data_IF_914847330825
#
_entry.id   IF_914847330825
#
_cell.length_a   1.000
_cell.length_b   1.000
_cell.length_c   1.000
_cell.angle_alpha   90.00
_cell.angle_beta   90.00
_cell.angle_gamma   90.00
#
_symmetry.space_group_name_H-M   'P 1'
#
loop_
_entity.id
_entity.type
_entity.pdbx_description
1 polymer ?
#
# COMPACT_ATOMS: atom_id res chain seq x y z
N UNK A 1 6.81 11.86 -9.26
CA UNK A 1 6.54 11.13 -8.72
C UNK A 1 5.59 9.97 -8.66
N UNK A 2 5.81 8.33 -8.56
CA UNK A 2 4.29 7.64 -8.87
C UNK A 2 3.96 6.83 -7.53
N UNK A 3 2.57 6.38 -7.57
CA UNK A 3 2.59 6.20 -6.19
C UNK A 3 1.42 5.06 -6.69
N UNK A 4 1.95 3.81 -5.93
CA UNK A 4 1.35 2.88 -5.82
C UNK A 4 0.31 2.54 -4.64
N UNK A 5 -1.25 1.59 -5.10
CA UNK A 5 -2.23 1.73 -4.03
C UNK A 5 -1.50 0.57 -3.25
N UNK A 6 -2.37 0.65 -1.91
CA UNK A 6 -2.70 -0.54 -1.09
C UNK A 6 -3.78 -1.50 -1.29
N UNK A 7 -3.92 -2.44 -0.56
CA UNK A 7 -5.18 -2.68 0.24
C UNK A 7 -6.07 -1.79 0.24
N UNK A 8 -7.49 -2.17 -0.17
CA UNK A 8 -8.44 -1.00 -0.44
C UNK A 8 -9.31 -0.99 -1.70
N UNK A 9 -7.87 -0.76 -2.53
CA UNK A 9 -8.56 -0.08 -3.79
C UNK A 9 -8.74 -1.08 -4.81
N UNK A 10 -8.76 -2.97 -4.42
CA UNK A 10 -9.13 -3.69 -5.16
C UNK A 10 -10.77 -4.12 -5.55
N UNK A 11 -11.35 -3.81 -6.48
CA UNK A 11 -12.50 -4.16 -6.98
C UNK A 11 -12.90 -5.34 -8.14
N UNK A 12 -13.49 -6.01 -8.24
CA UNK A 12 -14.08 -7.36 -8.89
C UNK A 12 -14.11 -6.35 -10.69
N UNK A 13 -13.63 -7.16 -11.90
CA UNK A 13 -13.16 -6.26 -13.35
C UNK A 13 -11.73 -5.55 -13.31
N UNK A 14 -10.97 -5.30 -11.93
CA UNK A 14 -9.43 -4.40 -12.04
C UNK A 14 -8.74 -5.32 -13.06
N UNK A 15 -7.94 -4.46 -13.76
CA UNK A 15 -6.93 -4.80 -15.21
C UNK A 15 -7.33 -5.80 -15.77
N UNK A 16 -8.88 -6.01 -16.31
CA UNK A 16 -9.72 -6.80 -17.73
C UNK A 16 -8.47 -6.80 -18.70
N UNK A 17 -7.90 -5.51 -19.39
CA UNK A 17 -7.30 -5.17 -20.59
C UNK A 17 -5.92 -5.87 -20.36
N UNK A 18 -5.19 -5.71 -19.22
CA UNK A 18 -4.03 -6.34 -18.83
C UNK A 18 -3.81 -7.87 -18.64
N UNK A 19 -5.18 -8.19 -18.57
CA UNK A 19 -4.67 -9.79 -18.71
C UNK A 19 -4.61 -10.57 -20.12
N UNK A 20 -4.92 -9.42 -21.15
CA UNK A 20 -5.15 -9.86 -22.32
C UNK A 20 -3.45 -8.93 -22.97
N UNK A 21 -3.14 -7.93 -22.19
CA UNK A 21 -2.01 -7.18 -22.98
C UNK A 21 -0.64 -7.86 -22.27
N UNK A 22 -0.78 -8.16 -21.04
CA UNK A 22 0.56 -9.19 -20.40
C UNK A 22 0.41 -10.60 -20.04
N UNK A 23 -0.12 -10.94 -20.83
CA UNK A 23 -0.25 -12.70 -19.88
C UNK A 23 1.34 -13.12 -19.94
N UNK A 24 2.26 -12.22 -20.24
CA UNK A 24 3.58 -12.89 -19.41
C UNK A 24 3.97 -12.76 -18.08
N UNK A 25 3.19 -11.42 -17.71
CA UNK A 25 3.21 -11.32 -15.77
C UNK A 25 1.74 -11.74 -15.39
N UNK A 26 0.70 -11.71 -15.73
CA UNK A 26 -0.76 -12.33 -15.56
C UNK A 26 -1.13 -13.50 -15.84
N UNK A 27 -0.37 -14.09 -16.22
CA UNK A 27 -1.29 -15.49 -16.96
C UNK A 27 -0.54 -16.85 -15.73
N UNK A 28 -0.20 -17.85 -16.89
CA UNK A 28 -0.11 -19.32 -16.19
C UNK A 28 1.21 -19.24 -14.70
N UNK A 29 2.10 -18.49 -15.16
CA UNK A 29 2.75 -18.20 -14.31
C UNK A 29 3.20 -17.79 -13.25
N UNK A 30 2.17 -16.27 -12.84
CA UNK A 30 1.89 -16.02 -11.89
C UNK A 30 0.66 -17.14 -11.04
N UNK A 31 -0.61 -17.85 -12.14
CA UNK A 31 -1.21 -18.66 -11.26
C UNK A 31 -0.49 -19.93 -10.67
N UNK A 32 0.40 -20.29 -11.24
CA UNK A 32 1.05 -21.84 -10.90
C UNK A 32 1.85 -20.93 -9.55
N UNK A 33 2.40 -20.03 -9.20
CA UNK A 33 3.24 -19.12 -8.27
C UNK A 33 1.98 -19.26 -7.32
N UNK A 34 1.15 -18.70 -7.26
CA UNK A 34 -0.20 -18.49 -6.20
C UNK A 34 -1.00 -19.52 -6.00
N UNK A 35 -0.96 -20.71 -6.71
CA UNK A 35 -1.75 -21.63 -6.83
C UNK A 35 -3.61 -21.39 -6.51
N UNK A 36 -3.43 -20.64 -7.48
CA UNK A 36 -4.88 -20.47 -8.06
C UNK A 36 -4.53 -19.01 -9.10
N UNK A 37 -6.07 -18.92 -9.83
CA UNK A 37 -6.37 -18.56 -10.49
C UNK A 37 -6.50 -16.72 -10.19
N UNK A 38 -5.57 -16.20 -10.49
CA UNK A 38 -5.04 -14.52 -10.62
C UNK A 38 -6.66 -13.80 -11.64
N UNK A 39 -6.36 -14.26 -12.57
CA UNK A 39 -7.56 -13.63 -13.63
C UNK A 39 -9.10 -13.57 -13.34
N UNK A 40 -9.22 -15.33 -12.57
CA UNK A 40 -10.92 -15.76 -12.18
C UNK A 40 -11.11 -14.70 -10.87
N UNK A 41 -10.28 -14.69 -10.38
CA UNK A 41 -10.57 -13.50 -8.83
C UNK A 41 -10.71 -12.25 -8.84
N UNK A 42 -9.66 -11.85 -10.21
CA UNK A 42 -9.51 -10.02 -9.98
C UNK A 42 -11.01 -9.98 -10.93
N UNK A 43 -11.30 -10.70 -11.97
CA UNK A 43 -12.43 -10.23 -12.86
C UNK A 43 -13.64 -10.78 -12.42
N UNK A 44 -14.15 -12.17 -12.45
CA UNK A 44 -15.29 -13.01 -12.15
C UNK A 44 -15.09 -13.05 -10.25
N UNK A 45 -14.76 -12.42 -9.32
CA UNK A 45 -14.72 -12.22 -8.00
C UNK A 45 -15.00 -13.49 -7.35
N UNK A 46 -15.93 -13.94 -6.47
CA UNK A 46 -16.42 -12.96 -5.81
C UNK A 46 -15.61 -12.06 -5.01
N UNK A 47 -16.32 -10.56 -5.09
CA UNK A 47 -15.99 -9.32 -3.82
C UNK A 47 -15.42 -9.83 -2.75
N UNK A 48 -15.47 -10.48 -2.38
CA UNK A 48 -15.49 -11.32 -0.68
C UNK A 48 -14.36 -11.83 -0.63
N UNK A 49 -14.13 -12.65 -1.84
CA UNK A 49 -12.49 -13.35 -1.90
C UNK A 49 -11.94 -12.31 -2.15
N UNK A 50 -11.65 -11.74 -3.73
CA UNK A 50 -11.08 -10.83 -4.28
C UNK A 50 -10.28 -9.93 -2.59
N UNK A 51 -11.13 -9.78 -1.66
CA UNK A 51 -11.14 -8.42 -0.68
C UNK A 51 -9.78 -9.68 0.63
N UNK A 52 -10.13 -10.46 0.38
CA UNK A 52 -9.35 -11.50 1.42
C UNK A 52 -7.96 -11.31 1.48
N UNK A 53 -7.26 -11.24 2.73
CA UNK A 53 -6.17 -10.03 2.84
C UNK A 53 -4.53 -11.18 1.65
N UNK A 54 -5.23 -12.46 1.94
CA UNK A 54 -4.03 -13.18 1.34
C UNK A 54 -4.27 -13.48 -0.71
N UNK A 55 -5.75 -12.65 -1.29
CA UNK A 55 -5.86 -12.57 -2.27
C UNK A 55 -5.48 -11.52 -2.88
N UNK A 56 -6.55 -9.98 -2.05
CA UNK A 56 -6.59 -8.74 -2.40
C UNK A 56 -4.92 -8.31 -2.67
N UNK A 57 -3.81 -8.46 -2.00
CA UNK A 57 -2.58 -8.09 -1.71
C UNK A 57 -1.74 -8.53 -2.78
N UNK A 58 -1.57 -10.05 -3.58
CA UNK A 58 -1.02 -9.92 -4.97
C UNK A 58 -1.72 -10.01 -5.74
N UNK A 59 -2.76 -9.70 -5.84
CA UNK A 59 -4.08 -9.17 -6.85
C UNK A 59 -2.97 -7.75 -7.29
N UNK A 60 -3.35 -6.75 -6.50
CA UNK A 60 -2.98 -5.83 -6.59
C UNK A 60 -1.71 -5.33 -6.79
N UNK A 61 -0.87 -6.05 -6.41
CA UNK A 61 0.76 -6.18 -6.84
C UNK A 61 0.59 -6.31 -8.30
N UNK A 62 -0.03 -7.81 -8.41
CA UNK A 62 0.30 -8.14 -9.93
C UNK A 62 -0.46 -6.89 -11.31
N UNK A 63 -1.77 -6.48 -10.74
CA UNK A 63 -2.24 -5.66 -11.67
C UNK A 63 -1.63 -4.16 -12.10
N UNK A 64 -1.26 -3.61 -10.70
CA UNK A 64 -0.52 -2.17 -10.70
C UNK A 64 1.02 -2.26 -11.51
N UNK A 65 1.75 -3.55 -11.20
CA UNK A 65 2.60 -3.76 -11.95
C UNK A 65 2.63 -3.56 -13.27
N UNK A 66 1.93 -4.99 -13.60
CA UNK A 66 1.45 -4.68 -15.30
C UNK A 66 1.17 -3.49 -15.46
N UNK A 67 0.20 -2.44 -14.74
CA UNK A 67 -0.06 -1.10 -16.06
C UNK A 67 0.77 -0.26 -15.65
N UNK A 68 1.61 -0.78 -14.28
CA UNK A 68 3.24 0.25 -14.46
C UNK A 68 3.91 0.27 -15.49
N UNK A 69 4.38 -1.22 -16.04
CA UNK A 69 5.07 -1.88 -16.89
C UNK A 69 5.00 -0.95 -18.11
N UNK A 70 3.57 -1.60 -18.47
CA UNK A 70 2.72 -0.42 -19.85
C UNK A 70 3.07 0.95 -19.84
N UNK A 71 2.92 1.31 -18.91
CA UNK A 71 2.93 2.96 -18.44
C UNK A 71 4.23 3.31 -18.86
N UNK A 72 5.14 2.72 -17.97
CA UNK A 72 7.00 3.07 -18.44
C UNK A 72 7.35 2.51 -19.55
N UNK A 73 6.82 1.67 -20.85
CA UNK A 73 6.71 2.08 -21.73
C UNK A 73 6.65 2.81 -22.77
N UNK A 74 5.33 3.46 -22.39
CA UNK A 74 4.90 4.44 -23.27
C UNK A 74 5.43 6.17 -22.45
N UNK A 75 6.22 6.45 -21.40
CA UNK A 75 7.44 7.08 -21.06
C UNK A 75 8.49 7.49 -21.57
N UNK A 76 9.10 6.14 -22.56
CA UNK A 76 10.30 6.05 -22.98
C UNK A 76 11.46 6.04 -22.12
N UNK A 77 12.47 6.75 -22.40
CA UNK A 77 13.27 7.28 -21.54
C UNK A 77 13.08 8.21 -19.97
N UNK A 78 12.10 8.89 -19.91
CA UNK A 78 11.08 9.59 -19.13
C UNK A 78 11.68 8.67 -17.99
N UNK A 79 11.40 8.76 -16.36
CA UNK A 79 12.03 8.29 -15.58
C UNK A 79 11.16 9.13 -14.17
N UNK A 80 10.39 8.61 -13.34
CA UNK A 80 10.09 9.38 -12.27
C UNK A 80 11.88 9.48 -11.56
N UNK A 81 11.50 10.58 -10.69
CA UNK A 81 12.54 11.53 -10.09
C UNK A 81 12.16 10.82 -8.36
N UNK A 82 11.33 9.72 -8.46
CA UNK A 82 10.76 9.35 -6.54
C UNK A 82 9.57 8.25 -7.11
N UNK A 83 9.50 7.47 -6.18
CA UNK A 83 8.31 6.49 -5.93
C UNK A 83 8.05 6.32 -4.39
N UNK A 84 6.57 6.08 -4.23
CA UNK A 84 6.12 5.18 -2.87
C UNK A 84 4.90 4.49 -3.17
N UNK A 85 4.76 3.67 -2.44
CA UNK A 85 3.27 2.86 -2.67
C UNK A 85 2.93 2.63 -0.82
N UNK A 86 1.74 2.64 -0.67
CA UNK A 86 0.61 2.80 0.31
C UNK A 86 1.34 1.51 0.95
N UNK A 87 1.49 0.91 2.10
CA UNK A 87 1.58 -0.29 2.84
C UNK A 87 2.01 -1.57 1.59
N UNK A 88 0.95 -2.55 1.39
CA UNK A 88 0.96 -3.52 -0.04
C UNK A 88 1.99 -2.32 -1.29
N UNK A 89 1.64 -1.57 -1.64
CA UNK A 89 1.88 -0.42 -2.72
C UNK A 89 3.66 -0.35 -2.54
N UNK A 90 4.46 -0.53 -1.75
CA UNK A 90 5.84 0.12 -0.83
C UNK A 90 6.26 -1.53 -2.35
N UNK A 91 5.97 -2.50 -2.52
CA UNK A 91 6.41 -3.84 -2.90
C UNK A 91 6.23 -3.53 -4.27
N UNK A 92 5.30 -3.01 -4.56
CA UNK A 92 5.26 -2.47 -6.03
C UNK A 92 5.58 -1.33 -6.65
N UNK A 93 6.19 -0.52 -5.78
CA UNK A 93 7.10 1.12 -5.89
C UNK A 93 8.82 0.11 -5.89
N UNK A 94 8.81 -0.91 -5.31
CA UNK A 94 10.57 -1.64 -5.17
C UNK A 94 10.94 -2.36 -6.44
N UNK A 95 9.52 -2.95 -6.58
CA UNK A 95 9.68 -3.43 -8.22
C UNK A 95 9.51 -2.86 -9.38
N UNK A 96 8.80 -1.47 -9.28
CA UNK A 96 9.17 -0.68 -10.25
C UNK A 96 10.72 0.03 -10.63
N UNK A 97 10.92 0.22 -9.63
CA UNK A 97 12.16 0.96 -9.16
C UNK A 97 13.00 -0.35 -9.75
N UNK A 98 12.82 -1.38 -9.96
CA UNK A 98 13.69 -2.67 -10.45
C UNK A 98 14.82 -3.58 -9.19
N UNK A 99 14.20 -2.85 -7.79
CA UNK A 99 14.99 -3.26 -6.43
C UNK A 99 14.75 -4.85 -6.48
N UNK A 100 13.79 -5.67 -6.79
CA UNK A 100 13.41 -6.59 -7.14
C UNK A 100 12.52 -7.15 -8.47
N UNK A 101 13.09 -8.32 -9.16
CA UNK A 101 12.02 -8.45 -10.49
C UNK A 101 10.79 -9.06 -9.82
N UNK A 102 9.55 -9.05 -11.00
CA UNK A 102 8.31 -9.28 -10.58
C UNK A 102 7.84 -10.33 -9.62
N UNK A 103 8.43 -11.45 -10.47
CA UNK A 103 8.00 -12.83 -9.77
C UNK A 103 8.71 -13.38 -8.07
N UNK A 104 9.68 -12.59 -7.98
CA UNK A 104 10.16 -12.45 -6.64
C UNK A 104 9.54 -11.33 -5.82
N UNK A 105 8.79 -10.02 -6.43
CA UNK A 105 7.81 -9.17 -5.60
C UNK A 105 6.69 -9.87 -5.27
N UNK A 106 6.43 -10.26 -6.41
CA UNK A 106 4.95 -11.48 -6.21
C UNK A 106 5.00 -12.60 -5.28
N UNK A 107 5.68 -13.73 -5.46
CA UNK A 107 5.81 -14.51 -3.97
C UNK A 107 6.26 -13.97 -3.03
N UNK A 108 6.95 -13.08 -2.34
CA UNK A 108 7.04 -12.49 -1.06
C UNK A 108 5.62 -11.78 -0.90
N UNK A 109 4.62 -10.76 -1.50
CA UNK A 109 3.91 -10.42 -1.15
C UNK A 109 3.07 -11.27 -1.42
N UNK A 110 2.53 -12.65 -2.01
CA UNK A 110 1.55 -13.88 -1.18
C UNK A 110 2.26 -14.50 -0.15
N UNK A 111 3.13 -14.22 -0.04
CA UNK A 111 3.98 -15.14 1.19
C UNK A 111 3.49 -14.05 2.71
N UNK A 112 2.97 -12.50 2.47
CA UNK A 112 3.04 -11.32 2.98
C UNK A 112 1.55 -11.16 3.63
N UNK A 113 0.63 -11.64 2.43
CA UNK A 113 -0.82 -11.90 2.52
C UNK A 113 -1.13 -12.98 3.37
N UNK A 114 -0.84 -14.07 3.43
CA UNK A 114 -1.09 -15.05 3.84
C UNK A 114 -0.11 -14.93 5.72
N UNK A 115 0.69 -14.40 5.76
CA UNK A 115 1.45 -14.58 7.26
C UNK A 115 0.70 -13.18 8.10
N UNK A 116 -0.04 -12.10 7.08
CA UNK A 116 -0.85 -11.15 8.05
C UNK A 116 -2.38 -11.59 8.06
N UNK A 117 -2.93 -12.64 6.76
CA UNK A 117 -3.90 -13.44 7.39
C UNK A 117 -3.97 -14.02 8.38
N UNK A 118 -2.62 -15.15 8.55
CA UNK A 118 -3.09 -15.99 9.86
C UNK A 118 -2.93 -15.31 11.03
N UNK A 119 -1.68 -13.77 11.24
CA UNK A 119 -1.78 -13.51 12.61
C UNK A 119 -3.06 -12.64 13.01
N UNK A 120 -3.89 -12.36 11.51
CA UNK A 120 -5.10 -11.75 12.22
C UNK A 120 -6.15 -12.66 12.50
N UNK A 121 -6.08 -13.63 12.15
CA UNK A 121 -7.12 -15.20 12.79
C UNK A 121 -6.72 -15.29 14.10
N UNK A 122 -5.68 -14.93 14.67
CA UNK A 122 -5.01 -15.93 16.18
C UNK A 122 -5.67 -14.86 17.03
N UNK A 123 -6.25 -13.78 17.07
CA UNK A 123 -6.99 -12.39 17.97
C UNK A 123 -8.04 -11.59 16.92
N UNK A 124 -9.20 -11.51 17.56
CA UNK A 124 -10.16 -10.35 16.95
C UNK A 124 -9.75 -9.16 16.95
N UNK A 125 -9.30 -8.59 16.08
CA UNK A 125 -8.91 -7.04 16.09
C UNK A 125 -9.41 -6.69 14.28
N UNK A 126 -8.78 -5.27 14.71
CA UNK A 126 -9.06 -4.79 13.00
C UNK A 126 -8.91 -3.48 13.07
N UNK A 127 -9.19 -2.23 12.70
CA UNK A 127 -8.88 -0.95 12.41
C UNK A 127 -10.17 0.31 12.44
N UNK A 128 -9.63 1.43 12.47
CA UNK A 128 -10.73 2.26 12.54
C UNK A 128 -9.94 3.40 11.65
N UNK A 129 -10.89 4.59 11.35
CA UNK A 129 -10.36 5.69 10.70
C UNK A 129 -10.76 6.87 11.11
N UNK A 130 -9.85 7.75 12.25
CA UNK A 130 -10.34 8.84 12.58
C UNK A 130 -10.01 9.96 11.81
N UNK A 131 -10.84 10.70 11.80
CA UNK A 131 -11.16 12.15 10.71
C UNK A 131 -11.22 13.34 11.65
N UNK A 132 -10.45 14.61 10.84
CA UNK A 132 -10.29 15.47 11.52
C UNK A 132 -9.42 15.83 13.02
N UNK A 133 -8.73 14.66 13.00
CA UNK A 133 -7.30 15.36 14.11
C UNK A 133 -5.80 15.23 13.68
N UNK A 134 -4.79 15.23 14.21
CA UNK A 134 -3.51 15.15 13.56
C UNK A 134 -3.40 13.92 14.31
N UNK A 135 -2.03 13.56 14.02
CA UNK A 135 -0.95 12.07 14.51
C UNK A 135 -0.68 12.69 16.21
N UNK A 136 -0.36 13.84 16.56
CA UNK A 136 -0.63 14.00 17.73
C UNK A 136 -1.65 13.32 18.68
N UNK A 137 -2.94 13.99 18.48
CA UNK A 137 -3.85 13.77 18.72
C UNK A 137 -4.13 12.06 19.02
N UNK A 138 -4.60 11.33 17.41
CA UNK A 138 -4.43 10.12 17.41
C UNK A 138 -3.57 9.29 18.34
N UNK A 139 -1.99 9.83 18.67
CA UNK A 139 -0.83 8.90 19.66
C UNK A 139 -1.62 9.15 20.46
N UNK A 140 -2.13 10.30 21.02
CA UNK A 140 -2.82 10.31 22.50
C UNK A 140 -3.64 9.67 23.38
N UNK A 141 -5.24 9.26 22.11
CA UNK A 141 -5.91 8.23 22.18
C UNK A 141 -5.38 6.77 21.90
N UNK A 142 -4.52 6.60 21.21
CA UNK A 142 -4.07 5.39 21.50
C UNK A 142 -3.06 4.93 23.24
N UNK A 143 -2.37 5.96 23.32
CA UNK A 143 -1.78 6.08 24.58
C UNK A 143 -2.74 5.75 25.89
N UNK A 144 -3.75 7.02 26.10
CA UNK A 144 -4.55 6.93 26.77
C UNK A 144 -5.39 5.07 27.33
N UNK A 145 -5.45 4.56 25.87
CA UNK A 145 -6.37 3.49 26.29
C UNK A 145 -5.16 1.93 26.25
N UNK A 146 -3.96 2.18 26.20
CA UNK A 146 -3.05 1.30 26.19
C UNK A 146 -2.57 1.60 27.63
N UNK A 147 -2.79 2.65 28.54
CA UNK A 147 -2.42 2.89 30.12
C UNK A 147 -3.29 2.17 30.76
N UNK A 148 -5.02 2.24 29.92
CA UNK A 148 -5.26 1.31 30.92
C UNK A 148 -5.87 0.13 30.19
N UNK A 149 -4.67 -0.44 29.84
CA UNK A 149 -4.32 -1.99 29.73
C UNK A 149 -4.72 -2.52 28.24
N UNK A 150 -5.70 -1.76 27.72
CA UNK A 150 -5.55 -1.91 25.94
C UNK A 150 -4.77 -1.96 24.49
N UNK A 151 -4.92 -2.45 23.71
CA UNK A 151 -4.06 -2.87 22.89
C UNK A 151 -4.85 -2.11 21.50
N UNK A 152 -4.35 -0.77 21.57
CA UNK A 152 -4.63 0.34 20.52
C UNK A 152 -3.17 0.90 20.20
N UNK A 153 -2.84 1.25 18.57
CA UNK A 153 -2.09 2.09 18.08
C UNK A 153 -2.02 2.65 16.83
N UNK A 154 -1.42 3.75 16.03
CA UNK A 154 -1.66 4.39 15.18
C UNK A 154 -0.80 3.45 14.17
N UNK A 155 -1.95 3.22 13.01
CA UNK A 155 -1.10 2.47 11.85
C UNK A 155 -1.44 2.70 10.74
N UNK A 156 -1.79 3.90 10.61
CA UNK A 156 -1.82 4.94 8.87
C UNK A 156 -1.48 6.60 9.13
N UNK A 157 -0.53 7.29 8.59
CA UNK A 157 -0.73 8.31 8.73
C UNK A 157 -0.91 9.00 7.42
N UNK A 158 -2.43 8.98 7.26
CA UNK A 158 -2.32 8.79 5.61
C UNK A 158 -2.58 10.10 5.04
N UNK A 159 -3.22 11.47 5.88
CA UNK A 159 -3.08 12.54 5.38
C UNK A 159 -3.24 13.68 6.48
N UNK A 160 -3.29 14.82 6.05
CA UNK A 160 -3.51 15.78 7.19
C UNK A 160 -5.43 15.43 7.71
N UNK A 161 -5.35 15.11 9.07
CA UNK A 161 -6.64 14.97 9.45
C UNK A 161 -7.38 13.63 9.24
N UNK A 162 -6.54 12.35 8.26
CA UNK A 162 -6.72 10.90 8.37
C UNK A 162 -5.83 10.30 9.16
N UNK A 163 -6.16 9.73 10.17
CA UNK A 163 -4.95 8.87 10.88
C UNK A 163 -5.93 7.45 10.89
N UNK A 164 -5.51 6.53 11.12
CA UNK A 164 -6.09 5.07 11.46
C UNK A 164 -5.25 4.45 12.61
N UNK A 165 -6.40 3.49 13.69
CA UNK A 165 -5.54 3.42 14.61
C UNK A 165 -5.87 1.70 13.82
N UNK A 166 -5.34 0.59 14.96
CA UNK A 166 -4.77 -0.44 14.78
C UNK A 166 -5.06 -0.83 16.45
N UNK A 167 -6.22 -2.18 16.19
CA UNK A 167 -6.12 -2.80 17.99
C UNK A 167 -7.18 -4.04 18.04
N UNK A 168 -7.39 -4.66 19.36
CA UNK A 168 -8.33 -5.80 19.20
C UNK A 168 -9.41 -5.06 19.49
N UNK A 169 -10.59 -5.70 19.22
CA UNK A 169 -11.78 -5.39 18.90
C UNK A 169 -12.26 -4.69 20.15
N UNK A 170 -12.25 -5.05 21.76
CA UNK A 170 -12.84 -3.95 22.46
C UNK A 170 -12.38 -2.61 23.05
N UNK A 171 -10.52 -2.81 21.79
CA UNK A 171 -10.48 -1.00 21.97
C UNK A 171 -10.53 -0.33 20.99
N UNK A 172 -11.45 -1.07 19.71
CA UNK A 172 -12.34 -0.67 18.65
C UNK A 172 -13.48 0.04 18.89
N UNK A 173 -13.91 -0.97 20.04
CA UNK A 173 -15.43 -0.35 20.28
C UNK A 173 -15.45 0.52 21.52
N UNK A 174 -14.59 0.42 22.35
CA UNK A 174 -14.08 1.48 23.24
C UNK A 174 -13.56 3.03 22.29
N UNK A 175 -12.96 2.66 21.50
CA UNK A 175 -12.64 4.00 20.34
C UNK A 175 -13.63 4.70 19.50
N UNK A 176 -14.51 3.78 19.12
CA UNK A 176 -15.63 4.42 18.92
C UNK A 176 -16.47 5.18 19.40
N UNK A 177 -16.79 4.82 20.55
CA UNK A 177 -17.31 5.50 21.94
C UNK A 177 -16.94 6.67 22.87
N UNK A 178 -15.42 6.77 22.94
CA UNK A 178 -14.93 7.96 22.96
C UNK A 178 -13.74 8.91 22.01
N UNK A 179 -13.58 8.21 21.40
CA UNK A 179 -12.32 9.06 20.38
C UNK A 179 -13.07 10.36 19.68
N UNK A 180 -14.90 10.28 19.54
CA UNK A 180 -15.07 12.22 19.57
C UNK A 180 -14.85 13.15 20.68
N UNK A 181 -14.70 12.70 21.73
CA UNK A 181 -14.91 13.50 23.21
C UNK A 181 -13.34 13.45 23.54
N UNK A 182 -12.32 12.71 22.95
CA UNK A 182 -10.78 12.67 23.07
C UNK A 182 -10.41 13.53 21.77
N UNK A 183 -10.79 14.46 20.89
CA UNK A 183 -10.62 14.83 19.52
C UNK A 183 -10.45 14.66 18.31
N UNK A 184 -11.02 13.42 18.04
CA UNK A 184 -11.48 12.90 16.92
C UNK A 184 -12.78 13.86 16.33
N UNK A 185 -13.39 14.08 15.31
CA UNK A 185 -14.39 14.76 14.63
C UNK A 185 -15.27 13.23 14.44
N UNK A 186 -14.52 12.14 13.89
CA UNK A 186 -15.41 11.02 13.41
C UNK A 186 -14.51 9.99 13.39
N UNK A 187 -15.01 9.10 13.95
CA UNK A 187 -14.06 7.17 13.87
C UNK A 187 -15.21 6.78 13.28
N UNK A 188 -14.39 5.91 12.44
CA UNK A 188 -15.05 4.67 11.65
C UNK A 188 -14.42 3.85 11.51
N UNK A 189 -14.77 2.46 11.48
CA UNK A 189 -14.44 1.58 11.22
C UNK A 189 -14.48 0.74 9.43
N UNK A 190 -13.26 0.13 9.83
CA UNK A 190 -12.85 -0.25 8.63
C UNK A 190 -13.55 -1.50 8.25
N UNK A 191 -13.53 -2.27 7.07
CA UNK A 191 -13.62 -3.39 7.05
C UNK A 191 -12.76 -4.23 6.54
N UNK A 192 -11.78 -4.94 7.35
CA UNK A 192 -10.36 -5.48 7.20
C UNK A 192 -10.22 -6.32 8.12
N UNK A 193 -9.24 -7.31 8.14
CA UNK A 193 -9.40 -9.06 8.85
C UNK A 193 -8.53 -8.71 9.94
N UNK A 194 -8.00 -7.61 9.88
CA UNK A 194 -7.19 -7.75 11.99
C UNK A 194 -6.51 -6.43 12.01
N UNK A 195 -5.76 -6.02 12.59
CA UNK A 195 -4.96 -4.97 13.22
C UNK A 195 -3.64 -4.75 12.51
N UNK A 196 -3.49 -4.47 11.52
CA UNK A 196 -2.28 -3.93 10.62
C UNK A 196 -1.36 -2.97 10.65
N UNK A 197 -0.41 -3.42 10.63
CA UNK A 197 0.69 -1.94 11.07
C UNK A 197 0.74 -1.96 12.81
N UNK A 198 0.47 -2.71 13.11
CA UNK A 198 0.57 -2.57 14.82
C UNK A 198 1.24 -3.94 15.44
N UNK A 199 1.75 -4.24 16.72
CA UNK A 199 2.24 -4.94 17.06
C UNK A 199 1.70 -6.01 17.21
N UNK A 200 0.44 -6.38 16.79
CA UNK A 200 -0.48 -7.74 16.57
C UNK A 200 0.05 -8.37 15.55
N UNK A 201 0.65 -7.83 15.03
CA UNK A 201 1.29 -8.04 13.55
C UNK A 201 2.81 -9.04 13.52
N UNK A 202 3.13 -9.11 14.95
CA UNK A 202 4.57 -9.20 15.11
C UNK A 202 5.03 -10.94 14.85
N UNK A 203 4.09 -11.58 14.69
CA UNK A 203 4.14 -13.43 14.21
C UNK A 203 4.38 -13.17 12.34
N UNK A 204 3.59 -12.29 11.87
CA UNK A 204 3.64 -12.15 10.25
C UNK A 204 5.13 -11.32 10.40
N UNK A 205 5.77 -10.48 11.01
CA UNK A 205 6.99 -9.99 10.59
C UNK A 205 7.91 -11.36 10.97
N UNK A 206 8.04 -11.91 11.86
CA UNK A 206 8.58 -13.22 11.89
C UNK A 206 8.83 -14.06 10.43
N UNK A 207 7.73 -14.46 9.85
CA UNK A 207 7.66 -15.35 8.74
C UNK A 207 8.05 -14.52 7.51
N UNK A 208 7.69 -12.99 7.55
CA UNK A 208 8.37 -12.40 6.38
C UNK A 208 9.31 -12.33 6.83
N UNK A 209 10.22 -12.09 7.59
CA UNK A 209 11.77 -11.80 7.65
C UNK A 209 12.50 -12.91 7.01
N UNK A 210 12.00 -14.19 7.39
CA UNK A 210 12.67 -15.81 6.69
C UNK A 210 12.27 -15.32 5.16
N UNK A 211 11.25 -14.61 4.70
CA UNK A 211 11.02 -15.39 3.14
C UNK A 211 11.86 -13.98 2.69
N UNK A 212 12.00 -12.85 3.37
CA UNK A 212 12.77 -11.96 2.43
C UNK A 212 14.73 -12.01 2.94
N UNK A 213 14.60 -13.00 3.67
CA UNK A 213 16.50 -13.41 3.80
C UNK A 213 17.16 -14.00 2.51
N UNK A 214 16.05 -14.44 1.54
CA UNK A 214 16.56 -14.87 0.38
C UNK A 214 16.15 -14.00 -0.89
N UNK A 215 16.35 -13.07 -0.63
CA UNK A 215 15.14 -11.73 -1.54
C UNK A 215 16.84 -11.04 -1.96
N UNK A 216 17.51 -11.07 -3.10
CA UNK A 216 18.70 -10.57 -3.56
C UNK A 216 17.96 -8.53 -4.07
N UNK A 217 17.76 -7.88 -3.40
CA UNK A 217 17.88 -6.66 -3.79
C UNK A 217 18.95 -6.04 -4.52
N UNK A 218 18.68 -5.66 -5.76
CA UNK A 218 19.15 -4.76 -6.44
C UNK A 218 19.18 -3.17 -6.33
N UNK A 219 20.05 -2.37 -6.93
CA UNK A 219 20.12 -0.51 -6.74
C UNK A 219 18.81 -0.01 -7.29
N UNK A 220 18.05 0.54 -6.89
CA UNK A 220 16.94 1.01 -7.69
C UNK A 220 16.98 1.98 -8.74
N UNK A 221 16.58 2.09 -9.63
CA UNK A 221 16.61 2.97 -11.03
C UNK A 221 16.14 4.40 -10.54
N UNK A 222 15.00 4.45 -9.88
CA UNK A 222 14.84 5.69 -8.87
C UNK A 222 14.35 5.06 -7.36
N UNK A 223 14.37 6.20 -6.99
CA UNK A 223 14.30 6.94 -4.87
C UNK A 223 12.90 5.99 -4.43
N UNK A 224 12.80 5.15 -3.83
CA UNK A 224 11.75 4.87 -3.22
C UNK A 224 11.54 4.94 -1.80
N UNK A 225 10.33 5.71 -1.29
CA UNK A 225 10.33 6.33 0.22
C UNK A 225 9.80 5.00 0.47
N UNK A 226 10.06 4.55 2.09
CA UNK A 226 9.98 3.61 2.71
C UNK A 226 8.81 3.98 3.70
N UNK A 227 7.76 3.28 4.01
CA UNK A 227 6.75 3.49 4.81
C UNK A 227 6.98 3.53 6.47
N UNK A 228 8.10 2.93 7.19
CA UNK A 228 8.55 3.24 8.44
C UNK A 228 9.03 4.39 8.45
N UNK A 229 9.74 4.83 7.44
CA UNK A 229 10.94 5.73 8.07
C UNK A 229 10.45 7.14 7.68
N UNK A 230 9.43 7.33 6.20
CA UNK A 230 9.06 7.89 5.25
C UNK A 230 10.31 8.80 4.53
N UNK A 231 11.10 8.08 3.87
CA UNK A 231 12.54 8.75 3.50
C UNK A 231 13.17 7.52 2.52
N UNK A 232 13.58 8.18 1.81
CA UNK A 232 14.28 7.42 0.48
C UNK A 232 14.75 5.82 0.97
N UNK A 233 14.62 4.71 0.94
CA UNK A 233 15.01 3.74 1.42
C UNK A 233 16.53 3.16 0.97
N UNK A 234 17.78 2.88 1.49
CA UNK A 234 18.95 1.97 1.44
C UNK A 234 18.70 0.76 0.36
N UNK A 235 19.34 0.07 -0.32
CA UNK A 235 19.35 -1.38 -0.51
C UNK A 235 19.26 -2.39 0.52
N UNK A 236 20.66 -1.80 1.29
CA UNK A 236 20.86 -3.00 2.33
C UNK A 236 19.50 -2.44 3.64
N UNK A 237 18.68 -1.70 3.50
CA UNK A 237 17.88 -1.93 4.86
C UNK A 237 16.22 -2.14 4.38
N UNK A 238 16.16 -2.42 2.60
CA UNK A 238 15.09 -3.06 1.95
C UNK A 238 14.53 -3.77 3.09
N UNK A 239 15.13 -5.26 2.87
CA UNK A 239 14.65 -6.04 3.90
C UNK A 239 13.65 -6.14 5.42
N UNK A 240 15.07 -5.85 5.91
CA UNK A 240 14.93 -4.86 7.62
C UNK A 240 13.22 -4.09 7.46
N UNK A 241 13.51 -2.95 6.40
CA UNK A 241 12.15 -1.89 6.54
C UNK A 241 10.90 -2.44 6.52
N UNK A 242 10.84 -3.61 5.00
CA UNK A 242 9.74 -4.44 4.48
C UNK A 242 9.23 -5.66 5.47
N UNK A 243 9.79 -6.51 6.32
CA UNK A 243 9.75 -7.17 7.60
C UNK A 243 9.18 -6.40 8.52
N UNK A 244 9.58 -4.99 9.18
CA UNK A 244 9.33 -4.03 10.04
C UNK A 244 7.94 -3.69 9.79
N UNK A 245 7.63 -3.25 8.40
CA UNK A 245 5.87 -2.17 8.07
C UNK A 245 5.08 -3.05 8.45
N UNK A 246 5.22 -4.49 8.71
CA UNK A 246 3.64 -5.24 8.76
C UNK A 246 3.07 -4.67 10.15
N UNK A 247 4.43 -4.42 11.10
CA UNK A 247 3.89 -4.07 12.83
C UNK A 247 4.26 -2.53 12.74
N UNK A 248 4.69 -1.83 11.79
CA UNK A 248 5.12 -0.02 11.95
C UNK A 248 3.73 0.17 11.25
N UNK A 249 3.54 1.82 11.82
CA UNK A 249 2.71 2.68 11.09
C UNK A 249 3.10 3.13 9.50
N UNK A 250 2.49 2.86 9.16
CA UNK A 250 2.32 3.66 7.57
C UNK A 250 2.66 4.97 7.52
N UNK A 251 2.90 6.04 6.95
CA UNK A 251 3.96 7.70 7.57
C UNK A 251 3.51 7.63 6.17
N UNK A 252 2.56 7.68 5.32
CA UNK A 252 2.30 8.16 3.57
C UNK A 252 2.33 9.61 3.73
N UNK A 253 1.67 10.23 4.33
CA UNK A 253 1.06 11.55 4.43
C UNK A 253 3.14 12.25 4.58
N UNK A 254 3.49 11.61 5.54
CA UNK A 254 5.20 12.56 5.87
C UNK A 254 6.22 12.20 4.45
N UNK A 255 5.63 10.80 4.09
CA UNK A 255 6.14 10.91 2.66
C UNK A 255 5.72 11.51 1.80
N UNK A 256 4.71 11.60 1.40
CA UNK A 256 3.74 12.86 0.15
C UNK A 256 4.39 13.87 0.67
N UNK A 257 4.62 14.52 1.71
CA UNK A 257 5.00 15.93 2.17
C UNK A 257 6.78 16.19 2.08
N UNK A 258 7.42 15.19 2.17
CA UNK A 258 8.99 15.08 1.86
C UNK A 258 9.02 15.21 0.30
N UNK A 259 8.39 14.46 -0.33
CA UNK A 259 8.92 14.10 -1.83
C UNK A 259 8.05 15.32 -2.56
N UNK A 260 7.41 16.36 -1.96
CA UNK A 260 6.48 17.18 -2.99
C UNK A 260 7.36 18.43 -3.01
N UNK A 261 8.51 18.15 -1.67
CA UNK A 261 9.66 19.19 -1.87
C UNK A 261 10.66 19.11 -3.12
N UNK A 262 10.56 18.19 -3.91
CA UNK A 262 11.37 17.80 -5.16
C UNK A 262 10.52 17.23 -6.24
N UNK A 263 9.38 16.93 -6.53
CA UNK A 263 8.62 16.54 -7.46
C UNK A 263 7.82 17.90 -8.08
N UNK A 264 7.76 17.80 -9.20
CA UNK A 264 6.42 18.80 -9.97
C UNK A 264 5.19 18.23 -9.45
N UNK A 265 4.68 17.07 -9.99
CA UNK A 265 3.43 15.80 -10.14
C UNK A 265 3.50 14.61 -9.23
N UNK A 266 2.72 13.83 -8.78
CA UNK A 266 2.46 12.66 -8.98
C UNK A 266 1.37 12.10 -9.51
N UNK A 267 1.58 10.68 -9.93
CA UNK A 267 1.27 10.09 -10.60
C UNK A 267 0.70 8.89 -9.83
N UNK A 268 -0.47 8.75 -9.67
CA UNK A 268 -0.92 7.32 -9.08
C UNK A 268 -1.12 6.45 -10.21
N UNK A 269 -0.79 5.26 -9.92
CA UNK A 269 -0.49 3.83 -10.87
C UNK A 269 -1.39 2.80 -10.42
N UNK A 270 -2.30 2.51 -10.85
CA UNK A 270 -2.62 1.14 -9.88
C UNK A 270 -4.44 0.95 -10.01
N UNK A 271 -5.40 -0.10 -9.54
CA UNK A 271 -6.43 0.06 -9.49
C UNK A 271 -6.63 1.22 -8.50
N UNK A 272 -8.31 1.88 -8.72
CA UNK A 272 -8.69 2.80 -8.14
C UNK A 272 -8.08 4.52 -8.14
N UNK A 273 -8.15 4.74 -7.27
CA UNK A 273 -7.43 6.17 -6.90
C UNK A 273 -6.71 6.75 -5.51
N UNK A 274 -7.07 5.90 -4.62
CA UNK A 274 -6.70 6.00 -3.34
C UNK A 274 -5.79 6.98 -2.80
N UNK A 275 -4.56 6.78 -3.63
CA UNK A 275 -3.06 7.25 -3.27
C UNK A 275 -3.51 9.06 -4.38
N UNK A 276 -3.79 8.99 -5.20
CA UNK A 276 -3.87 10.13 -5.73
C UNK A 276 -5.31 11.12 -5.00
N UNK A 277 -5.86 10.36 -4.44
CA UNK A 277 -6.93 11.36 -3.16
C UNK A 277 -5.88 11.69 -1.74
N UNK A 278 -5.07 11.03 -1.55
CA UNK A 278 -4.48 11.03 -0.33
C UNK A 278 -3.24 11.98 -0.60
N UNK A 279 -2.60 11.93 -2.20
CA UNK A 279 -1.62 13.32 -2.44
C UNK A 279 -2.01 14.66 -2.61
N UNK A 280 -3.29 14.21 -3.33
CA UNK A 280 -4.29 16.11 -3.35
C UNK A 280 -4.87 16.39 -1.81
N UNK A 281 -4.71 15.61 -0.65
CA UNK A 281 -4.86 15.72 0.58
C UNK A 281 -3.49 16.45 1.08
N UNK A 282 -2.33 16.02 0.94
CA UNK A 282 -0.91 15.92 1.52
C UNK A 282 -0.38 17.08 0.68
N UNK A 283 -0.45 17.34 -0.61
CA UNK A 283 0.49 17.87 -1.32
C UNK A 283 0.30 19.29 -1.81
N UNK A 284 -0.11 20.54 -1.41
CA UNK A 284 -1.04 21.56 -1.59
C UNK A 284 -0.05 21.98 -2.99
N UNK A 285 -0.65 22.12 -4.31
CA UNK A 285 -0.77 22.84 -5.08
C UNK A 285 0.27 21.62 -6.59
N UNK A 286 0.74 21.13 -5.86
CA UNK A 286 0.72 19.75 -6.44
C UNK A 286 -0.05 18.86 -7.45
N UNK A 287 0.23 19.00 -8.88
CA UNK A 287 -0.82 18.28 -9.96
C UNK A 287 -0.37 16.50 -9.00
N UNK A 288 -1.90 15.92 -9.62
CA UNK A 288 -2.26 14.68 -9.50
C UNK A 288 -2.55 13.97 -10.55
N UNK A 289 -2.16 13.38 -11.19
CA UNK A 289 -2.38 12.44 -12.30
C UNK A 289 -2.64 10.86 -11.60
N UNK A 290 -3.59 10.41 -12.64
CA UNK A 290 -4.34 9.24 -12.39
C UNK A 290 -4.06 8.47 -13.51
N UNK A 291 -3.48 6.94 -13.31
CA UNK A 291 -3.30 6.53 -13.93
C UNK A 291 -4.26 4.75 -13.78
N UNK A 292 -4.84 4.33 -14.30
CA UNK A 292 -6.06 3.11 -13.32
C UNK A 292 -6.00 1.84 -14.29
N UNK A 293 -5.98 2.18 -15.91
CA UNK A 293 -6.12 1.69 -17.59
C UNK A 293 -5.61 1.74 -18.21
N UNK A 294 -5.33 0.95 -19.36
CA UNK A 294 -4.39 1.39 -20.52
C UNK A 294 -4.80 2.47 -21.18
N UNK A 295 -5.92 3.18 -21.19
CA UNK A 295 -6.27 4.56 -21.84
C UNK A 295 -5.75 5.52 -20.67
N UNK A 296 -5.88 5.58 -19.33
CA UNK A 296 -5.47 6.44 -19.05
C UNK A 296 -3.75 6.43 -19.11
N UNK A 297 -3.21 5.36 -18.91
CA UNK A 297 -1.96 5.34 -19.23
C UNK A 297 -1.11 6.13 -20.78
N UNK A 298 -1.88 5.66 -21.51
CA UNK A 298 -1.62 6.63 -23.01
C UNK A 298 -1.90 7.81 -22.81
N UNK A 299 -2.30 9.07 -22.00
CA UNK A 299 -3.04 10.05 -21.94
C UNK A 299 -2.30 10.53 -21.07
N UNK A 300 -1.91 9.90 -20.02
CA UNK A 300 -1.04 10.41 -19.15
C UNK A 300 0.05 10.31 -19.17
N UNK A 301 1.02 9.83 -20.27
CA UNK A 301 2.25 9.66 -20.78
C UNK A 301 2.45 10.83 -22.21
N UNK A 302 1.15 10.67 -23.01
CA UNK A 302 1.21 12.06 -23.93
C UNK A 302 1.29 13.55 -23.01
N UNK A 303 0.74 13.49 -22.15
CA UNK A 303 0.78 14.71 -21.41
C UNK A 303 2.00 14.96 -20.73
N UNK A 304 2.37 14.13 -19.93
CA UNK A 304 4.03 14.32 -19.46
C UNK A 304 5.23 14.43 -20.33
N UNK A 305 5.03 14.04 -21.55
CA UNK A 305 6.07 14.19 -22.90
C UNK A 305 5.46 15.33 -23.08
N UNK A 306 4.74 16.32 -23.63
CA UNK A 306 4.51 16.94 -23.84
C UNK A 306 5.32 18.21 -22.84
N UNK A 307 5.36 18.02 -21.29
CA UNK A 307 5.74 19.17 -20.37
C UNK A 307 7.33 18.84 -19.71
N UNK A 308 7.54 17.59 -20.67
CA UNK A 308 9.00 17.26 -20.39
C UNK A 308 10.09 17.89 -21.32
N UNK A 309 9.04 17.90 -22.87
CA UNK A 309 10.00 18.30 -24.15
C UNK A 309 10.19 19.80 -24.01
#
# INVERSE_FOLDING_TARGET
AVLFPGQGSQQVGMGAELFEARPDLLGSAADDLLGWSLRSVCLEGPQSELTRTDRAQPALFAVAYALWDEFARLLGEARPSAAAGHSLGEYTALAAAGVVDYFTGLRVVAERGRAMADAAARRPSGMAALLGCDLETAEMIARVRRDDGGSLWVANVNAPGQMVLAGAEEDLEWLVTHGSELGARRVTRLNVAGAFHSPLMASATDELRESLHTVAAALPSFPVWANVTARPSMVSEVRDLLARQVESPVRFSDSLEDMAATVDAFVHVGPGDVTAALARRSTSGREVLVVNDLSSAAVVAEYLQQEIG
#
